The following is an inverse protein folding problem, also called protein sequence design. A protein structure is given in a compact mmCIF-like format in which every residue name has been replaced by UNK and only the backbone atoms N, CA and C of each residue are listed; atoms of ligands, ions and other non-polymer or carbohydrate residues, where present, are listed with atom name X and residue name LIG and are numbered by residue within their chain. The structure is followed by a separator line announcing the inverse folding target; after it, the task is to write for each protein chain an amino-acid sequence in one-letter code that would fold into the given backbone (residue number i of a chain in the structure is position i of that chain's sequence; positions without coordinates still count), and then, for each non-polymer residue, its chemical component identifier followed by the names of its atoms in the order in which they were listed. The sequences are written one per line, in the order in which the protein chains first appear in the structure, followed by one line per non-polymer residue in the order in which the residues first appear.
data_IF_512702957233
#
_entry.id   IF_512702957233
#
_cell.length_a   1.000
_cell.length_b   1.000
_cell.length_c   1.000
_cell.angle_alpha   90.00
_cell.angle_beta   90.00
_cell.angle_gamma   90.00
#
_symmetry.space_group_name_H-M   'P 1'
#
loop_
_entity.id
_entity.type
_entity.pdbx_description
1 polymer ?
#
# COMPACT_ATOMS: atom_id res chain seq x y z
N UNK A 1 10.29 -12.20 -18.33
CA UNK A 1 11.06 -11.43 -18.01
C UNK A 1 11.76 -10.47 -18.81
N UNK A 2 12.39 -9.15 -19.09
CA UNK A 2 13.23 -8.70 -19.43
C UNK A 2 14.43 -8.24 -18.48
N UNK A 3 14.16 -7.78 -17.57
CA UNK A 3 14.94 -7.90 -16.27
C UNK A 3 15.56 -6.58 -16.37
N UNK A 4 14.84 -5.46 -17.34
CA UNK A 4 15.34 -4.36 -17.41
C UNK A 4 14.40 -3.15 -17.53
N UNK A 5 14.48 -2.27 -16.85
CA UNK A 5 13.96 -0.87 -16.84
C UNK A 5 14.17 -0.37 -17.45
N UNK A 6 13.33 0.05 -19.00
CA UNK A 6 13.56 1.57 -19.63
C UNK A 6 13.55 2.22 -19.45
N UNK A 7 13.91 3.63 -19.77
CA UNK A 7 14.53 5.04 -19.70
C UNK A 7 12.48 5.30 -19.62
N UNK A 8 11.91 5.35 -20.25
CA UNK A 8 10.89 6.11 -20.69
C UNK A 8 9.97 5.18 -18.83
N UNK A 9 9.59 3.82 -18.79
CA UNK A 9 9.23 3.19 -17.51
C UNK A 9 9.99 4.21 -16.00
N UNK A 10 11.45 4.22 -16.16
CA UNK A 10 11.43 4.82 -15.24
C UNK A 10 11.21 6.59 -14.56
N UNK A 11 11.04 7.24 -16.12
CA UNK A 11 10.43 8.05 -16.10
C UNK A 11 8.86 8.59 -15.33
N UNK A 12 8.42 7.46 -15.78
CA UNK A 12 6.77 7.69 -15.62
C UNK A 12 6.75 7.48 -14.05
N UNK A 13 7.38 6.43 -13.65
CA UNK A 13 7.25 6.23 -12.06
C UNK A 13 7.35 7.47 -11.29
N UNK A 14 8.72 8.49 -11.63
CA UNK A 14 8.96 9.41 -10.72
C UNK A 14 8.48 10.95 -11.33
N UNK A 15 7.07 10.53 -12.36
CA UNK A 15 6.18 11.80 -12.46
C UNK A 15 6.12 12.53 -11.02
N UNK A 16 6.06 13.97 -11.41
CA UNK A 16 4.39 14.51 -10.01
C UNK A 16 3.18 14.01 -9.70
N UNK A 17 3.26 13.39 -8.21
CA UNK A 17 1.94 13.34 -8.02
C UNK A 17 0.85 14.00 -8.18
N UNK A 18 -0.31 13.55 -8.79
CA UNK A 18 -1.51 14.54 -8.80
C UNK A 18 -2.66 14.26 -7.59
N UNK A 19 -3.22 15.19 -7.70
CA UNK A 19 -4.22 15.40 -6.57
C UNK A 19 -5.32 14.18 -7.16
N UNK A 20 -5.54 13.33 -8.33
CA UNK A 20 -6.54 13.02 -8.46
C UNK A 20 -5.85 11.37 -8.28
N UNK A 21 -4.37 11.13 -8.61
CA UNK A 21 -3.77 10.24 -8.08
C UNK A 21 -4.11 9.96 -6.26
N UNK A 22 -4.04 10.99 -5.55
CA UNK A 22 -3.95 11.03 -3.80
C UNK A 22 -5.51 10.54 -3.67
N UNK A 23 -6.61 11.13 -4.16
CA UNK A 23 -8.29 11.00 -4.05
C UNK A 23 -8.14 8.76 -4.65
N UNK A 24 -7.75 8.89 -6.00
CA UNK A 24 -7.83 7.50 -5.81
C UNK A 24 -7.52 6.23 -4.81
N UNK A 25 -5.79 6.86 -4.26
CA UNK A 25 -5.91 6.02 -3.60
C UNK A 25 -6.17 5.89 -2.20
N UNK A 26 -7.23 7.49 -2.04
CA UNK A 26 -7.67 6.64 -0.30
C UNK A 26 -9.29 6.28 -0.76
N UNK A 27 -10.03 6.48 -1.80
CA UNK A 27 -11.00 5.63 -1.95
C UNK A 27 -10.79 4.30 -2.55
N UNK A 28 -9.64 3.90 -2.81
CA UNK A 28 -9.35 2.47 -3.30
C UNK A 28 -8.99 1.69 -1.78
N UNK A 29 -8.63 2.29 -0.96
CA UNK A 29 -8.78 1.89 0.90
C UNK A 29 -10.06 0.90 1.03
N UNK A 30 -10.00 0.04 1.29
CA UNK A 30 -11.31 -0.50 1.64
C UNK A 30 -11.60 0.22 3.14
N UNK A 31 -12.97 0.42 3.34
CA UNK A 31 -13.57 1.21 4.85
C UNK A 31 -13.71 0.17 6.17
N UNK A 32 -13.83 -0.84 5.68
CA UNK A 32 -14.37 -1.77 7.11
C UNK A 32 -12.71 -2.12 7.34
N UNK A 33 -11.63 -1.23 8.08
CA UNK A 33 -10.20 -1.80 8.42
C UNK A 33 -10.37 -1.42 9.98
N UNK A 34 -10.00 -1.97 10.44
CA UNK A 34 -9.04 -2.06 11.99
C UNK A 34 -9.36 -0.60 12.42
N UNK A 35 -8.85 0.03 13.81
CA UNK A 35 -8.92 1.27 14.16
C UNK A 35 -7.63 1.77 14.39
N UNK A 36 -6.99 2.92 14.23
CA UNK A 36 -5.37 2.73 13.76
C UNK A 36 -4.56 3.64 14.79
N UNK A 37 -3.49 3.67 14.98
CA UNK A 37 -2.71 4.56 15.91
C UNK A 37 -3.51 6.06 16.43
N UNK A 38 -4.06 6.71 15.66
CA UNK A 38 -4.67 8.04 15.25
C UNK A 38 -6.29 8.16 15.68
N UNK A 39 -6.57 7.05 15.69
CA UNK A 39 -8.16 6.44 15.74
C UNK A 39 -8.99 6.58 14.39
N UNK A 40 -8.32 7.19 13.25
CA UNK A 40 -9.18 7.52 12.41
C UNK A 40 -9.25 6.36 11.05
N UNK A 41 -10.28 5.82 10.60
CA UNK A 41 -10.56 4.89 9.57
C UNK A 41 -10.41 5.35 7.96
N UNK A 42 -9.95 4.72 7.32
CA UNK A 42 -10.13 4.88 5.74
C UNK A 42 -11.62 5.74 5.82
N UNK A 43 -12.91 4.68 6.30
CA UNK A 43 -14.17 5.81 5.75
C UNK A 43 -14.40 6.78 6.56
N UNK A 44 -13.69 7.55 7.74
CA UNK A 44 -13.51 8.70 7.78
C UNK A 44 -13.11 9.80 6.86
N UNK A 45 -11.74 9.19 6.52
CA UNK A 45 -11.06 10.22 5.12
C UNK A 45 -12.33 10.69 3.90
N UNK A 46 -12.55 9.29 3.38
CA UNK A 46 -14.06 9.27 2.71
C UNK A 46 -14.97 10.09 2.73
N UNK A 47 -15.80 10.11 4.02
CA UNK A 47 -16.96 10.62 4.07
C UNK A 47 -16.81 12.29 4.47
N UNK A 48 -15.31 12.46 5.13
CA UNK A 48 -15.08 13.88 5.28
C UNK A 48 -13.78 14.65 4.07
N UNK A 49 -14.37 13.60 2.91
CA UNK A 49 -12.74 13.87 2.05
C UNK A 49 -13.03 15.92 1.51
N UNK A 50 -14.42 16.14 1.47
CA UNK A 50 -14.73 17.45 0.90
C UNK A 50 -13.82 18.57 1.97
N UNK A 51 -13.75 18.26 3.33
CA UNK A 51 -13.20 18.86 4.49
C UNK A 51 -11.37 18.72 4.47
N UNK A 52 -11.49 17.43 4.55
CA UNK A 52 -9.48 16.97 4.77
C UNK A 52 -8.87 16.75 3.75
N UNK A 53 -9.61 16.64 2.83
CA UNK A 53 -9.07 16.25 1.70
C UNK A 53 -7.67 17.19 0.92
N UNK A 54 -7.49 18.49 0.67
CA UNK A 54 -6.26 19.56 0.48
C UNK A 54 -5.52 19.12 1.45
N UNK A 55 -5.73 19.12 2.64
CA UNK A 55 -4.78 18.55 3.48
C UNK A 55 -4.06 17.46 3.80
N UNK A 56 -4.92 16.41 3.24
CA UNK A 56 -4.44 15.15 2.94
C UNK A 56 -3.44 15.24 1.46
N UNK A 57 -3.69 15.87 1.19
CA UNK A 57 -3.21 16.24 -0.76
C UNK A 57 -1.79 17.12 -0.28
N UNK A 58 -1.92 17.61 0.29
CA UNK A 58 -0.84 18.63 0.58
C UNK A 58 0.26 17.54 1.24
N UNK A 59 0.01 16.79 2.20
CA UNK A 59 0.74 16.29 3.20
C UNK A 59 1.34 15.02 2.29
N UNK A 60 0.64 14.49 1.45
CA UNK A 60 1.35 13.46 0.24
C UNK A 60 2.29 14.10 -0.61
N UNK A 61 1.84 15.53 -1.37
CA UNK A 61 2.89 16.15 -1.79
C UNK A 61 4.59 16.46 -1.16
N UNK A 62 4.14 16.63 -0.14
CA UNK A 62 5.06 17.02 0.61
C UNK A 62 6.08 16.10 1.07
N UNK A 63 5.46 15.09 1.39
CA UNK A 63 6.39 13.31 1.07
C UNK A 63 7.35 13.43 0.47
N UNK A 64 6.32 13.59 -0.87
CA UNK A 64 6.72 13.09 -2.40
C UNK A 64 8.09 14.21 -2.70
N UNK A 65 8.13 15.44 -2.16
CA UNK A 65 9.13 16.53 -2.59
C UNK A 65 10.33 15.97 -1.23
N UNK A 66 9.96 15.80 -0.23
CA UNK A 66 11.01 16.23 1.11
C UNK A 66 11.46 14.81 1.24
N UNK A 67 11.03 13.77 1.24
CA UNK A 67 11.05 12.43 1.65
C UNK A 67 11.05 11.79 3.00
N UNK A 68 10.31 12.94 3.35
CA UNK A 68 10.37 12.49 4.95
C UNK A 68 8.65 12.44 5.26
N UNK A 69 8.52 11.66 6.31
CA UNK A 69 7.42 11.41 6.90
C UNK A 69 7.49 11.57 8.25
N UNK A 70 6.25 12.40 9.05
CA UNK A 70 6.15 12.47 9.98
C UNK A 70 6.03 11.51 11.40
N UNK A 71 6.73 11.67 12.42
CA UNK A 71 7.09 10.35 12.97
C UNK A 71 5.66 9.28 13.57
N UNK A 72 4.51 10.25 13.50
CA UNK A 72 2.98 9.95 14.26
C UNK A 72 2.79 9.67 13.54
N UNK A 73 2.90 10.31 11.84
CA UNK A 73 2.01 9.03 10.64
C UNK A 73 2.83 7.64 10.55
N UNK A 74 4.05 7.93 10.75
CA UNK A 74 4.84 6.52 10.82
C UNK A 74 4.47 5.49 12.10
N UNK A 75 4.00 5.54 13.02
CA UNK A 75 3.04 4.82 14.12
C UNK A 75 2.17 4.03 13.56
N UNK A 76 2.99 2.49 14.25
CA UNK A 76 2.16 1.48 13.84
C UNK A 76 1.50 0.56 14.78
N UNK A 77 0.47 0.15 14.92
CA UNK A 77 0.15 -0.73 16.31
C UNK A 77 0.23 -1.99 15.66
N UNK A 78 0.74 -2.84 16.92
CA UNK A 78 1.10 -4.20 16.54
C UNK A 78 0.28 -4.90 16.90
N UNK A 79 -0.55 -5.87 16.38
CA UNK A 79 -1.86 -6.77 17.20
C UNK A 79 -1.78 -8.19 16.57
N UNK A 80 -1.81 -9.20 17.47
CA UNK A 80 -1.42 -10.30 17.02
C UNK A 80 -2.86 -11.07 16.87
N UNK A 81 -3.04 -11.80 15.65
CA UNK A 81 -4.40 -12.35 15.34
C UNK A 81 -4.11 -13.64 15.32
N UNK A 82 -4.21 -14.86 16.07
CA UNK A 82 -4.03 -15.87 16.29
C UNK A 82 -4.80 -17.32 15.08
N UNK A 83 -3.92 -18.12 14.66
CA UNK A 83 -3.74 -18.59 13.17
C UNK A 83 -4.05 -19.91 13.81
N UNK A 84 -4.80 -20.11 14.99
CA UNK A 84 -5.24 -21.33 16.10
C UNK A 84 -6.20 -21.60 16.70
N UNK A 85 -7.17 -22.12 16.96
CA UNK A 85 -8.50 -21.99 18.04
C UNK A 85 -7.39 -21.63 19.33
N UNK A 86 -6.50 -22.25 20.07
CA UNK A 86 -5.95 -22.28 21.39
C UNK A 86 -4.60 -22.03 20.73
N UNK A 87 -4.37 -20.79 21.02
CA UNK A 87 -2.81 -20.40 20.30
C UNK A 87 -2.28 -20.63 22.02
N UNK A 88 -1.21 -21.54 21.87
CA UNK A 88 0.19 -21.60 23.08
C UNK A 88 1.55 -20.67 23.13
N UNK A 89 1.86 -20.67 21.86
CA UNK A 89 3.08 -19.94 21.43
C UNK A 89 3.07 -19.20 20.53
N UNK A 90 4.20 -18.37 21.08
CA UNK A 90 4.46 -17.23 19.98
C UNK A 90 3.92 -17.26 18.19
N UNK A 91 4.71 -18.56 18.01
CA UNK A 91 4.52 -18.54 16.85
C UNK A 91 2.56 -18.74 16.16
N UNK A 92 2.17 -19.31 16.84
CA UNK A 92 0.87 -19.03 17.13
C UNK A 92 0.02 -17.99 16.50
N UNK A 93 0.78 -17.05 16.35
CA UNK A 93 0.07 -15.94 16.32
C UNK A 93 0.45 -15.54 14.50
N UNK A 94 -0.26 -14.51 14.33
CA UNK A 94 -0.01 -13.66 12.94
C UNK A 94 0.05 -12.28 13.71
N UNK A 95 1.48 -11.71 13.19
CA UNK A 95 1.66 -9.79 13.84
C UNK A 95 0.86 -9.17 12.66
N UNK A 96 -0.04 -8.44 12.98
CA UNK A 96 -0.83 -7.88 11.84
C UNK A 96 -0.09 -6.20 12.18
N UNK A 97 0.36 -5.09 11.08
CA UNK A 97 0.53 -4.20 11.78
C UNK A 97 -0.44 -3.05 10.67
N UNK A 98 -1.04 -2.25 11.94
CA UNK A 98 -2.24 -1.21 11.83
C UNK A 98 -1.62 0.14 11.62
N UNK A 99 -1.30 0.68 10.46
CA UNK A 99 -0.11 1.71 10.12
C UNK A 99 -1.43 2.31 9.87
N UNK A 100 -1.17 3.93 10.31
CA UNK A 100 -2.12 4.96 9.98
C UNK A 100 -2.47 5.12 8.25
N UNK A 101 -3.64 6.23 7.94
CA UNK A 101 -4.22 6.04 6.46
C UNK A 101 -3.74 6.69 6.05
N UNK A 102 -2.55 8.05 6.38
CA UNK A 102 -1.84 8.55 5.30
C UNK A 102 -0.55 7.82 4.47
N UNK A 103 0.02 7.03 5.75
CA UNK A 103 0.95 5.96 5.50
C UNK A 103 0.69 4.89 4.24
N UNK A 104 -0.85 4.93 4.43
CA UNK A 104 -1.13 3.48 3.37
C UNK A 104 -1.61 4.06 2.17
N UNK A 105 -1.92 5.24 2.01
CA UNK A 105 -2.19 6.16 0.89
C UNK A 105 -0.83 6.27 -0.34
N UNK A 106 0.09 6.74 0.65
CA UNK A 106 1.69 6.91 0.12
C UNK A 106 1.81 5.31 -0.58
N UNK A 107 1.99 4.55 0.56
CA UNK A 107 2.76 3.14 0.06
C UNK A 107 1.58 3.13 -0.83
N UNK A 108 0.01 2.93 -1.47
CA UNK A 108 -0.51 2.56 -2.34
C UNK A 108 -0.19 3.41 -3.78
N UNK A 109 0.12 4.40 -3.43
CA UNK A 109 0.55 5.26 -4.86
C UNK A 109 2.06 4.75 -5.42
N UNK A 110 3.00 4.48 -4.53
CA UNK A 110 4.31 3.87 -4.82
C UNK A 110 3.89 2.50 -5.44
N UNK A 111 3.28 1.55 -4.66
CA UNK A 111 2.87 0.12 -5.01
C UNK A 111 2.05 0.56 -6.59
N UNK A 112 1.38 0.96 -6.97
CA UNK A 112 0.90 1.23 -8.06
C UNK A 112 1.86 1.57 -9.09
N UNK A 113 2.32 2.49 -8.81
CA UNK A 113 3.47 3.05 -9.86
C UNK A 113 4.62 1.73 -10.17
N UNK A 114 4.46 0.95 -9.24
CA UNK A 114 6.26 0.03 -9.30
C UNK A 114 4.88 -1.07 -10.11
N UNK A 115 3.89 -1.48 -9.68
CA UNK A 115 3.00 -2.72 -10.18
C UNK A 115 2.98 -2.66 -12.14
N UNK A 116 2.71 -1.36 -12.57
CA UNK A 116 2.80 -1.23 -14.42
C UNK A 116 4.09 -1.97 -14.32
N UNK A 117 5.25 -2.04 -14.12
CA UNK A 117 6.39 -2.35 -14.65
C UNK A 117 6.84 -3.88 -14.13
N UNK A 118 6.16 -4.11 -12.85
CA UNK A 118 6.65 -5.43 -12.35
C UNK A 118 6.54 -6.26 -13.04
N UNK A 119 5.98 -6.98 -14.34
CA UNK A 119 5.42 -7.87 -14.99
C UNK A 119 6.73 -7.89 -15.99
N UNK A 120 7.42 -6.95 -15.93
CA UNK A 120 8.89 -6.66 -17.23
C UNK A 120 9.97 -7.55 -16.62
N UNK A 121 9.48 -7.00 -15.03
CA UNK A 121 10.65 -6.89 -14.53
C UNK A 121 11.24 -8.35 -13.37
N UNK A 122 9.93 -9.61 -13.02
CA UNK A 122 9.88 -10.27 -12.03
C UNK A 122 9.87 -11.49 -13.26
N UNK A 123 10.24 -12.95 -12.44
CA UNK A 123 10.46 -14.02 -13.34
C UNK A 123 8.62 -14.07 -13.68
N UNK A 124 8.61 -15.31 -15.19
CA UNK A 124 6.96 -15.54 -15.25
C UNK A 124 6.80 -16.72 -13.51
N UNK A 125 7.59 -16.98 -13.18
CA UNK A 125 7.72 -18.29 -12.33
C UNK A 125 7.21 -17.37 -10.74
N UNK A 126 7.52 -16.11 -11.11
CA UNK A 126 6.65 -15.27 -9.25
C UNK A 126 5.48 -14.94 -9.48
N UNK A 127 4.40 -15.65 -9.01
CA UNK A 127 2.84 -15.72 -9.35
C UNK A 127 2.39 -14.97 -8.10
N UNK A 128 2.99 -14.52 -7.09
CA UNK A 128 2.39 -14.80 -6.00
C UNK A 128 2.37 -12.83 -6.34
N UNK A 129 1.26 -12.27 -5.66
CA UNK A 129 0.76 -10.81 -5.37
C UNK A 129 1.35 -9.72 -7.16
N UNK A 130 0.75 -10.34 -7.99
CA UNK A 130 1.39 -10.06 -9.52
C UNK A 130 -0.01 -9.86 -9.96
N UNK A 131 -0.64 -9.02 -10.43
CA UNK A 131 -2.07 -8.66 -11.29
C UNK A 131 -2.28 -10.28 -13.00
N UNK A 132 -3.39 -10.62 -12.50
CA UNK A 132 -3.18 -11.54 -13.36
C UNK A 132 -2.43 -12.75 -13.25
N UNK A 133 -2.03 -12.92 -12.36
CA UNK A 133 -1.07 -14.56 -11.86
C UNK A 133 -1.66 -14.81 -11.28
N UNK A 134 -2.10 -16.30 -10.83
CA UNK A 134 -2.98 -17.22 -10.14
C UNK A 134 -1.63 -18.32 -9.22
N UNK A 135 -2.30 -18.74 -8.30
CA UNK A 135 -1.55 -19.38 -7.49
C UNK A 135 -1.16 -21.04 -8.07
N UNK A 136 -2.17 -21.06 -9.18
CA UNK A 136 -2.66 -22.46 -9.81
C UNK A 136 -1.47 -22.58 -10.57
N UNK A 137 -0.91 -21.41 -11.50
CA UNK A 137 0.06 -20.94 -12.49
C UNK A 137 1.22 -21.95 -12.43
N UNK A 138 1.83 -22.06 -10.74
CA UNK A 138 2.92 -22.71 -10.30
C UNK A 138 2.56 -24.29 -10.80
N UNK A 139 1.65 -24.86 -10.64
CA UNK A 139 1.58 -25.95 -10.16
C UNK A 139 1.82 -26.76 -11.85
N UNK A 140 2.00 -25.45 -12.87
CA UNK A 140 1.36 -25.68 -14.48
C UNK A 140 3.29 -26.22 -14.65
N UNK A 141 3.80 -25.15 -13.80
CA UNK A 141 5.25 -25.10 -14.29
C UNK A 141 6.08 -25.99 -13.74
N UNK A 142 5.95 -26.81 -12.61
CA UNK A 142 6.19 -27.80 -12.11
C UNK A 142 6.75 -29.34 -12.86
#
# INVERSE_FOLDING_TARGET
AKHILTVEEGHAMIRPITKDEVEWAVFDIAEDKAPRPDGYSSGFYKAAWSVVGDEVTRAVFDFFAMGQLLKQVNATLLTLIPKVRSPNFVVDFRPISLCNVLYKIITKIIGQRISVVLDNLISPSQNAFVPGRLIGDNILLA
#
